data_IF_410790896506
#
_entry.id   IF_410790896506
#
_cell.length_a   1.000
_cell.length_b   1.000
_cell.length_c   1.000
_cell.angle_alpha   90.00
_cell.angle_beta   90.00
_cell.angle_gamma   90.00
#
_symmetry.space_group_name_H-M   'P 1'
#
loop_
_entity.id
_entity.type
_entity.pdbx_description
1 polymer ?
#
# COMPACT_ATOMS: atom_id res chain seq x y z
N UNK A 1 11.22 12.77 22.32
CA UNK A 1 11.28 11.60 21.54
C UNK A 1 12.28 11.39 20.40
N UNK A 2 12.88 9.83 20.05
CA UNK A 2 14.28 9.88 19.36
C UNK A 2 13.19 9.09 18.11
N UNK A 3 12.93 9.22 17.12
CA UNK A 3 12.65 8.82 15.76
C UNK A 3 12.98 8.50 14.70
N UNK A 4 13.11 7.80 13.38
CA UNK A 4 14.03 7.41 12.39
C UNK A 4 12.58 7.81 10.85
N UNK A 5 12.65 8.72 10.29
CA UNK A 5 12.00 9.10 9.09
C UNK A 5 12.64 8.38 8.15
N UNK A 6 11.59 7.37 7.09
CA UNK A 6 12.24 6.54 6.46
C UNK A 6 11.93 6.85 5.02
N UNK A 7 12.49 7.12 4.11
CA UNK A 7 12.43 8.26 2.74
C UNK A 7 13.07 7.45 1.94
N UNK A 8 12.17 6.76 1.19
CA UNK A 8 12.81 6.42 -0.35
C UNK A 8 12.36 7.51 -1.17
N UNK A 9 13.28 7.56 -2.10
CA UNK A 9 13.58 8.61 -2.87
C UNK A 9 14.12 8.01 -4.56
N UNK A 10 13.10 9.04 -5.66
CA UNK A 10 13.94 8.20 -6.93
C UNK A 10 13.68 9.54 -7.64
N UNK A 11 14.76 10.04 -8.95
CA UNK A 11 14.88 11.24 -9.89
C UNK A 11 13.59 12.27 -8.72
N UNK A 12 14.17 13.02 -6.93
CA UNK A 12 13.10 13.86 -7.17
C UNK A 12 13.65 14.88 -5.82
N UNK A 13 15.14 15.17 -6.92
CA UNK A 13 16.08 15.76 -5.22
C UNK A 13 15.21 17.33 -4.69
N UNK A 14 14.41 17.89 -5.79
CA UNK A 14 14.21 19.25 -5.39
C UNK A 14 13.44 18.94 -4.23
N UNK A 15 12.14 17.74 -4.10
CA UNK A 15 11.14 17.81 -2.76
C UNK A 15 12.12 16.98 -1.61
N UNK A 16 13.47 16.29 -1.85
CA UNK A 16 13.78 15.51 -1.10
C UNK A 16 14.75 16.71 0.30
N UNK A 17 15.17 17.31 -0.79
CA UNK A 17 15.64 18.93 -0.07
C UNK A 17 14.80 19.47 0.95
N UNK A 18 13.56 19.85 0.05
CA UNK A 18 12.47 20.81 0.89
C UNK A 18 11.83 19.80 2.16
N UNK A 19 11.85 18.75 1.64
CA UNK A 19 11.40 18.03 3.21
C UNK A 19 12.43 17.74 3.66
N UNK A 20 13.78 17.86 3.76
CA UNK A 20 14.74 17.68 4.65
C UNK A 20 14.89 18.92 4.93
N UNK A 21 14.52 20.09 4.78
CA UNK A 21 14.91 21.47 5.58
C UNK A 21 13.09 21.83 6.37
N UNK A 22 12.45 21.22 5.95
CA UNK A 22 11.47 21.29 6.96
C UNK A 22 10.98 20.75 8.02
N UNK A 23 11.96 19.25 7.94
CA UNK A 23 12.11 18.51 9.36
C UNK A 23 13.02 19.16 10.30
N UNK A 24 14.34 19.60 9.68
CA UNK A 24 15.30 20.08 10.64
C UNK A 24 14.44 21.58 11.14
N UNK A 25 13.74 21.92 10.35
CA UNK A 25 13.60 23.49 10.77
C UNK A 25 12.22 23.10 12.24
N UNK A 26 11.29 22.18 11.95
CA UNK A 26 10.50 21.99 12.55
C UNK A 26 10.20 20.43 13.41
N UNK A 27 11.36 20.18 13.62
CA UNK A 27 11.28 18.53 14.58
C UNK A 27 11.19 18.74 16.12
N UNK A 28 11.34 20.02 16.37
CA UNK A 28 11.33 20.78 17.95
C UNK A 28 12.41 19.95 18.71
N UNK A 29 11.78 19.93 20.03
CA UNK A 29 13.13 18.94 20.52
C UNK A 29 13.47 17.05 20.63
N UNK A 30 12.78 17.03 19.17
CA UNK A 30 13.10 15.71 19.20
C UNK A 30 14.46 15.29 17.99
N UNK A 31 14.84 14.04 18.85
CA UNK A 31 16.06 13.92 17.96
C UNK A 31 15.44 12.89 17.01
N UNK A 32 15.79 13.40 15.61
CA UNK A 32 15.03 12.85 14.34
C UNK A 32 16.34 12.35 13.34
N UNK A 33 16.05 10.77 13.11
CA UNK A 33 16.96 10.77 12.18
C UNK A 33 16.41 10.27 11.02
N UNK A 34 17.03 11.28 9.66
CA UNK A 34 16.79 10.71 8.26
C UNK A 34 17.50 9.95 8.07
N UNK A 35 16.44 8.90 7.36
CA UNK A 35 17.06 7.78 6.67
C UNK A 35 16.87 7.65 5.33
N UNK A 36 17.53 8.09 4.38
CA UNK A 36 16.77 8.51 2.60
C UNK A 36 17.80 6.97 1.79
N UNK A 37 16.57 6.00 1.24
CA UNK A 37 17.02 5.26 -0.30
C UNK A 37 16.90 6.37 -0.99
N UNK A 38 18.16 6.27 -2.00
CA UNK A 38 18.39 6.68 -3.53
C UNK A 38 18.25 5.47 -4.27
N UNK A 39 17.11 5.42 -4.94
CA UNK A 39 16.72 4.21 -6.05
C UNK A 39 17.17 4.43 -7.26
N UNK A 40 18.74 4.29 -7.39
CA UNK A 40 19.58 4.93 -8.85
C UNK A 40 19.08 5.84 -9.15
N UNK A 41 19.01 7.27 -8.47
CA UNK A 41 18.52 8.38 -9.23
C UNK A 41 19.56 8.87 -10.03
N UNK A 42 19.79 10.17 -11.19
CA UNK A 42 20.45 10.69 -11.86
C UNK A 42 20.57 12.19 -11.89
N UNK A 43 19.63 13.02 -10.77
CA UNK A 43 19.19 14.20 -10.81
C UNK A 43 20.32 14.67 -9.62
N UNK A 44 20.97 14.08 -9.39
CA UNK A 44 21.71 14.85 -7.90
C UNK A 44 21.51 14.54 -6.59
N UNK A 45 21.13 13.53 -6.89
CA UNK A 45 20.33 12.98 -5.44
C UNK A 45 21.63 12.32 -4.56
N UNK A 46 22.15 11.61 -5.23
CA UNK A 46 23.79 10.67 -4.61
C UNK A 46 24.61 11.97 -4.15
N UNK A 47 25.01 12.72 -4.80
CA UNK A 47 25.98 13.79 -4.30
C UNK A 47 25.59 14.67 -3.33
N UNK A 48 24.11 15.06 -2.98
CA UNK A 48 23.44 15.46 -2.65
C UNK A 48 23.84 14.88 -0.50
N UNK A 49 23.04 13.48 -0.73
CA UNK A 49 22.88 13.09 -0.06
C UNK A 49 24.73 12.45 0.93
N UNK A 50 25.58 12.95 0.01
CA UNK A 50 27.12 12.43 0.39
C UNK A 50 26.88 13.92 1.11
N UNK A 51 27.22 15.38 0.63
CA UNK A 51 27.04 16.02 1.39
C UNK A 51 26.48 15.94 2.62
N UNK A 52 25.60 16.27 2.68
CA UNK A 52 24.17 16.32 3.45
C UNK A 52 24.64 15.42 4.63
N UNK A 53 25.04 14.08 4.60
CA UNK A 53 25.38 13.06 5.91
C UNK A 53 27.13 13.75 6.32
N UNK A 54 28.01 14.16 5.85
CA UNK A 54 28.94 14.75 6.35
C UNK A 54 28.64 15.87 7.46
N UNK A 55 27.44 16.90 7.00
CA UNK A 55 26.91 18.22 7.59
C UNK A 55 26.25 17.86 8.61
N UNK A 56 25.35 16.70 8.83
CA UNK A 56 24.18 15.88 9.53
C UNK A 56 24.75 14.92 9.89
N UNK A 57 25.14 14.40 11.53
CA UNK A 57 25.31 13.08 11.99
C UNK A 57 23.98 12.34 12.14
N UNK A 58 22.90 12.49 11.68
CA UNK A 58 21.33 11.82 11.92
C UNK A 58 20.81 11.91 10.82
N UNK A 59 21.31 12.25 9.48
CA UNK A 59 21.34 11.85 8.18
C UNK A 59 22.02 10.71 7.38
N UNK A 60 21.43 9.15 7.06
CA UNK A 60 21.48 8.53 6.80
C UNK A 60 21.38 7.86 4.98
N UNK A 61 21.85 7.39 4.46
CA UNK A 61 21.54 7.38 3.19
C UNK A 61 22.40 5.57 3.19
N UNK A 62 21.36 5.00 2.26
CA UNK A 62 21.67 3.87 1.47
C UNK A 62 21.77 4.42 0.20
N UNK A 63 22.08 3.40 -1.66
CA UNK A 63 21.95 3.87 -2.23
C UNK A 63 21.52 2.19 -3.47
N UNK A 64 20.61 2.21 -4.06
CA UNK A 64 20.52 1.55 -5.18
C UNK A 64 21.45 1.69 -6.56
N UNK A 65 22.56 0.73 -6.35
CA UNK A 65 23.20 1.11 -7.80
C UNK A 65 22.50 1.02 -9.35
N UNK A 66 21.17 -0.02 -9.50
CA UNK A 66 20.42 0.00 -10.08
C UNK A 66 20.87 -1.32 -11.04
N UNK A 67 20.66 -1.26 -12.38
CA UNK A 67 20.03 -0.42 -13.49
C UNK A 67 18.42 -0.50 -12.67
N UNK A 68 17.87 -1.39 -12.49
CA UNK A 68 16.89 -1.96 -12.49
C UNK A 68 16.03 -1.23 -10.63
N UNK A 69 14.91 -0.65 -10.57
CA UNK A 69 14.31 -0.43 -9.66
C UNK A 69 14.35 -1.48 -8.78
N UNK A 70 14.18 -0.83 -7.07
CA UNK A 70 13.69 -1.82 -5.85
C UNK A 70 12.30 -1.18 -5.62
N UNK A 71 12.03 0.00 -5.63
CA UNK A 71 10.96 0.65 -6.07
C UNK A 71 10.49 0.87 -3.94
N UNK A 72 9.65 1.35 -3.67
CA UNK A 72 9.19 1.72 -2.10
C UNK A 72 9.28 0.12 -1.02
N UNK A 73 8.34 -0.61 -1.63
CA UNK A 73 7.91 -2.08 -0.70
C UNK A 73 9.25 -2.70 -0.50
N UNK A 74 10.67 -2.59 -1.48
CA UNK A 74 12.03 -3.21 -0.53
C UNK A 74 12.46 -2.32 -0.26
N UNK A 75 12.75 -0.64 -0.46
CA UNK A 75 13.36 0.34 0.44
C UNK A 75 13.08 0.92 1.67
N UNK A 76 11.51 1.01 1.91
CA UNK A 76 11.14 1.48 3.33
C UNK A 76 11.85 0.09 4.19
N UNK A 77 12.13 -1.47 3.51
CA UNK A 77 11.96 -2.93 4.59
C UNK A 77 13.86 -2.68 5.01
N UNK A 78 14.30 -1.91 3.68
CA UNK A 78 15.99 -1.58 3.70
C UNK A 78 16.25 -0.54 4.73
N UNK A 79 15.52 0.26 4.92
CA UNK A 79 15.37 1.28 5.70
C UNK A 79 15.23 1.44 7.16
N UNK A 80 14.22 0.73 7.40
CA UNK A 80 13.79 -0.08 8.67
C UNK A 80 14.39 -1.02 9.60
N UNK A 81 15.10 -1.66 8.95
CA UNK A 81 15.71 -2.78 9.50
C UNK A 81 17.43 -2.69 9.23
N UNK A 82 17.78 -2.18 8.18
CA UNK A 82 19.57 -1.83 8.14
C UNK A 82 19.91 -0.90 8.25
N UNK A 83 19.42 0.24 8.47
CA UNK A 83 19.76 1.87 8.72
C UNK A 83 19.13 2.61 10.10
N UNK A 84 17.92 2.46 9.76
CA UNK A 84 17.12 3.31 11.12
C UNK A 84 17.34 2.54 12.62
N UNK A 85 18.12 3.36 13.88
CA UNK A 85 18.70 3.03 14.90
C UNK A 85 17.67 3.35 16.32
N UNK A 86 16.70 3.93 16.36
CA UNK A 86 15.94 4.37 16.79
C UNK A 86 14.29 3.17 16.60
N UNK A 87 14.30 3.02 17.82
CA UNK A 87 12.86 2.08 18.23
C UNK A 87 11.33 2.61 17.50
N UNK A 88 11.60 3.66 17.15
CA UNK A 88 10.58 4.48 16.76
C UNK A 88 10.74 4.67 15.44
N UNK A 89 9.71 4.17 14.33
CA UNK A 89 10.22 4.57 12.96
C UNK A 89 8.62 5.24 12.34
N UNK A 90 8.91 5.87 11.30
CA UNK A 90 7.96 6.80 10.87
C UNK A 90 8.01 6.66 8.75
N UNK A 91 7.07 6.31 7.98
CA UNK A 91 7.04 6.39 6.96
C UNK A 91 6.70 7.39 6.39
N UNK A 92 7.34 7.69 5.55
CA UNK A 92 7.55 9.56 5.06
C UNK A 92 8.03 9.81 3.91
N UNK A 93 7.38 10.44 3.21
CA UNK A 93 7.31 10.48 2.18
C UNK A 93 8.29 11.57 1.41
N UNK A 94 9.26 11.41 0.46
CA UNK A 94 10.42 12.88 0.17
C UNK A 94 9.51 14.13 -0.33
N UNK A 95 8.21 14.03 -0.32
CA UNK A 95 7.18 15.05 -1.02
C UNK A 95 6.49 15.66 0.04
N UNK A 96 6.97 15.13 1.48
CA UNK A 96 6.07 15.67 2.67
C UNK A 96 7.07 17.08 3.18
N UNK A 97 5.90 18.40 3.72
CA UNK A 97 6.23 19.04 4.68
C UNK A 97 6.30 18.95 5.97
N UNK A 98 6.91 18.73 6.99
CA UNK A 98 6.72 18.86 8.16
C UNK A 98 6.02 19.75 8.92
N UNK A 99 4.85 20.02 9.36
CA UNK A 99 4.34 21.18 10.02
C UNK A 99 4.93 21.19 11.48
N UNK A 100 4.97 22.13 12.24
CA UNK A 100 5.95 22.56 14.02
C UNK A 100 4.49 21.64 14.94
N UNK A 101 5.04 21.26 15.92
CA UNK A 101 4.15 20.11 16.53
C UNK A 101 4.10 19.01 16.07
N UNK A 102 4.05 18.72 14.89
CA UNK A 102 3.49 17.34 14.37
C UNK A 102 4.05 15.92 15.23
N UNK A 103 5.48 16.20 15.71
CA UNK A 103 6.63 15.14 16.48
C UNK A 103 5.52 15.11 17.28
N UNK A 104 5.27 15.80 18.08
CA UNK A 104 4.85 16.20 19.61
C UNK A 104 3.49 15.49 19.25
N UNK A 105 2.61 15.81 19.00
CA UNK A 105 1.31 14.85 18.62
C UNK A 105 1.68 12.99 18.59
N UNK A 106 2.20 13.03 17.71
CA UNK A 106 3.25 11.64 17.61
C UNK A 106 3.41 11.03 19.08
N UNK A 107 4.58 11.79 19.97
CA UNK A 107 5.00 11.64 21.35
C UNK A 107 3.60 11.06 22.22
N UNK A 108 2.54 12.25 21.97
CA UNK A 108 0.84 12.19 22.56
C UNK A 108 0.66 10.51 22.72
N UNK A 109 0.68 10.17 21.55
CA UNK A 109 -0.43 9.11 20.68
C UNK A 109 0.74 7.50 20.66
N UNK A 110 1.80 7.47 20.85
CA UNK A 110 2.09 6.62 20.55
C UNK A 110 2.74 5.27 21.43
N UNK A 111 2.23 4.00 21.45
CA UNK A 111 2.62 2.92 22.57
C UNK A 111 3.36 1.48 21.18
N UNK A 112 3.55 0.76 22.13
CA UNK A 112 3.83 -0.51 21.48
C UNK A 112 1.91 -0.91 20.85
N UNK A 113 2.51 -1.10 19.86
CA UNK A 113 0.54 -2.11 19.06
C UNK A 113 -0.25 -0.68 18.48
N UNK A 114 0.49 0.41 18.59
CA UNK A 114 -0.26 1.76 17.76
C UNK A 114 0.45 2.48 17.09
N UNK A 115 0.02 2.44 15.93
CA UNK A 115 0.57 3.44 14.91
C UNK A 115 0.00 4.93 14.65
N UNK A 116 0.40 5.64 14.83
CA UNK A 116 0.45 7.10 14.62
C UNK A 116 0.12 8.03 13.45
N UNK A 117 -0.74 8.08 12.69
CA UNK A 117 -0.71 8.98 11.31
C UNK A 117 -0.65 10.49 11.81
N UNK A 118 0.06 11.01 10.96
CA UNK A 118 -0.44 12.74 10.83
C UNK A 118 -1.37 12.98 9.90
N UNK A 119 -2.35 13.73 10.35
CA UNK A 119 -3.18 14.57 9.46
C UNK A 119 -2.59 14.97 8.03
N UNK A 120 -2.71 15.20 6.92
CA UNK A 120 -2.18 15.54 5.50
C UNK A 120 -2.93 17.05 5.49
N UNK A 121 -2.64 17.66 4.74
CA UNK A 121 -2.93 18.86 3.75
C UNK A 121 -2.45 18.47 2.58
N UNK A 122 -3.13 18.82 1.57
CA UNK A 122 -2.82 18.29 0.09
C UNK A 122 -3.44 19.05 -0.64
N UNK A 123 -2.75 19.80 -2.00
CA UNK A 123 -3.90 20.43 -3.03
C UNK A 123 -4.59 19.35 -3.57
N UNK A 124 -5.61 20.32 -4.18
CA UNK A 124 -6.72 19.73 -4.79
C UNK A 124 -6.70 18.95 -5.99
N UNK A 125 -5.76 17.74 -5.71
CA UNK A 125 -5.40 16.82 -7.29
C UNK A 125 -5.95 15.58 -6.90
N UNK A 126 -6.78 15.56 -5.84
CA UNK A 126 -7.07 13.74 -5.18
C UNK A 126 -8.66 14.24 -5.08
N UNK A 127 -10.02 13.58 -4.96
CA UNK A 127 -11.55 13.55 -4.62
C UNK A 127 -11.13 14.35 -3.25
N UNK A 128 -11.79 14.67 -2.43
CA UNK A 128 -12.07 15.40 -1.07
C UNK A 128 -12.26 13.85 -0.55
N UNK A 129 -12.24 14.06 0.86
CA UNK A 129 -12.34 12.73 1.81
C UNK A 129 -12.24 13.20 3.86
N UNK A 130 -12.89 12.79 4.36
CA UNK A 130 -12.66 12.97 6.07
C UNK A 130 -11.53 12.56 6.45
N UNK A 131 -10.26 11.83 6.02
CA UNK A 131 -9.30 11.80 6.22
C UNK A 131 -8.23 12.53 5.76
N UNK A 132 -7.95 13.93 5.24
CA UNK A 132 -7.15 14.76 4.78
C UNK A 132 -7.74 16.11 4.95
N UNK A 133 -7.16 17.15 4.40
CA UNK A 133 -7.86 18.47 4.39
C UNK A 133 -7.11 18.98 3.34
N UNK A 134 -7.98 19.25 1.77
CA UNK A 134 -7.59 19.87 0.81
C UNK A 134 -7.38 21.40 0.77
N UNK A 135 -6.36 22.00 0.68
CA UNK A 135 -5.99 23.50 0.92
C UNK A 135 -4.79 23.54 -0.51
N UNK A 136 -5.05 24.42 -1.54
CA UNK A 136 -4.62 24.95 -2.67
C UNK A 136 -3.16 25.65 -2.37
N UNK A 137 -2.23 25.51 -1.35
CA UNK A 137 -0.96 25.74 -1.14
C UNK A 137 0.21 25.48 -1.45
N UNK A 138 -0.24 25.48 -2.77
CA UNK A 138 0.95 25.06 -3.78
C UNK A 138 1.19 23.38 -4.28
N UNK A 139 1.71 23.19 -5.58
CA UNK A 139 2.04 21.54 -6.01
C UNK A 139 3.24 21.82 -6.34
N UNK A 140 4.36 22.17 -6.00
CA UNK A 140 5.57 22.49 -6.51
C UNK A 140 6.46 23.54 -5.01
N UNK A 141 7.75 23.18 -4.89
CA UNK A 141 8.67 24.05 -3.44
C UNK A 141 8.34 24.99 -3.75
N UNK A 142 8.81 25.56 -5.37
CA UNK A 142 8.80 27.08 -5.29
C UNK A 142 7.69 27.69 -5.07
N UNK A 143 6.53 26.98 -5.37
CA UNK A 143 5.40 28.21 -5.00
C UNK A 143 4.42 27.18 -3.53
N UNK A 144 5.29 26.66 -2.85
CA UNK A 144 4.45 26.45 -1.79
C UNK A 144 4.54 28.01 -0.79
N UNK A 145 3.38 27.95 -0.47
CA UNK A 145 2.83 28.73 0.43
C UNK A 145 3.00 28.67 1.99
N UNK A 146 3.89 28.61 2.81
CA UNK A 146 4.61 28.16 3.76
C UNK A 146 3.44 28.90 4.87
N UNK A 147 3.23 30.18 4.91
CA UNK A 147 2.57 30.97 5.78
C UNK A 147 0.90 30.15 5.88
N UNK A 148 0.71 30.59 4.71
CA UNK A 148 -0.87 29.68 4.49
C UNK A 148 -1.31 28.57 5.33
N UNK A 149 -0.51 27.32 5.08
CA UNK A 149 0.14 26.19 5.89
C UNK A 149 -0.11 26.29 7.56
N UNK A 150 0.85 26.83 7.59
CA UNK A 150 1.05 27.20 9.11
C UNK A 150 -0.36 28.21 9.97
N UNK A 151 -0.85 29.07 8.99
CA UNK A 151 -1.68 30.05 9.47
C UNK A 151 -3.05 28.45 9.82
N UNK A 152 -2.98 28.05 8.46
CA UNK A 152 -4.42 27.02 9.09
C UNK A 152 -4.05 25.87 10.17
N UNK A 153 -2.79 25.10 10.29
CA UNK A 153 -2.93 24.41 11.15
C UNK A 153 -2.92 25.49 12.74
N UNK A 154 -1.81 25.99 12.64
CA UNK A 154 -2.49 27.00 14.03
C UNK A 154 -3.81 27.33 14.44
N UNK A 155 -4.80 27.49 13.45
CA UNK A 155 -6.01 27.82 13.55
C UNK A 155 -6.99 26.60 14.01
N UNK A 156 -6.60 25.23 13.12
CA UNK A 156 -7.29 24.17 13.17
C UNK A 156 -6.80 22.70 13.51
N UNK A 157 -5.52 23.08 14.65
CA UNK A 157 -5.01 21.98 15.36
C UNK A 157 -6.02 21.71 16.15
N UNK A 158 -6.03 20.26 16.41
CA UNK A 158 -7.45 19.65 17.70
C UNK A 158 -6.89 18.69 17.77
N UNK A 159 -6.19 18.45 19.61
CA UNK A 159 -5.58 17.51 20.49
C UNK A 159 -6.40 16.47 21.01
N UNK A 160 -7.56 17.15 20.92
CA UNK A 160 -8.93 16.29 21.12
C UNK A 160 -9.47 15.16 20.14
N UNK A 161 -9.57 15.69 19.15
CA UNK A 161 -9.44 15.20 17.89
C UNK A 161 -8.32 13.82 17.43
N UNK A 162 -9.04 12.53 17.64
CA UNK A 162 -8.37 11.19 17.20
C UNK A 162 -9.05 10.28 16.47
N UNK A 163 -9.03 10.29 15.02
CA UNK A 163 -9.52 9.30 14.66
C UNK A 163 -8.70 8.02 13.85
N UNK A 164 -9.58 6.77 14.38
CA UNK A 164 -9.30 5.49 13.10
C UNK A 164 -8.58 5.26 12.04
N UNK A 165 -8.02 6.03 11.50
CA UNK A 165 -7.15 6.45 10.22
C UNK A 165 -5.90 5.80 10.12
N UNK A 166 -5.93 5.51 8.87
CA UNK A 166 -3.75 5.14 8.58
C UNK A 166 -4.00 5.65 7.06
N UNK A 167 -2.87 6.46 6.98
CA UNK A 167 -2.17 7.01 5.64
C UNK A 167 -0.93 7.21 6.00
N UNK A 168 -0.15 7.25 5.03
CA UNK A 168 1.60 8.33 4.96
C UNK A 168 0.99 9.20 5.49
N UNK A 169 1.79 10.06 6.10
CA UNK A 169 2.87 9.88 7.00
C UNK A 169 2.33 8.85 8.49
N UNK A 170 3.25 7.65 8.80
CA UNK A 170 2.79 6.65 9.50
C UNK A 170 3.48 6.38 10.85
N UNK A 171 3.60 6.74 11.61
CA UNK A 171 4.86 6.13 12.77
C UNK A 171 4.30 4.61 13.50
N UNK A 172 4.77 4.14 14.10
CA UNK A 172 4.97 2.72 14.46
C UNK A 172 6.77 2.20 15.20
N UNK A 173 6.81 1.47 16.51
CA UNK A 173 7.70 0.80 16.46
C UNK A 173 8.12 -0.25 16.06
N UNK A 174 9.24 -0.19 15.69
CA UNK A 174 9.83 -1.20 14.52
C UNK A 174 9.94 -2.93 14.97
N UNK A 175 9.51 -3.08 16.15
CA UNK A 175 9.53 -4.34 16.96
C UNK A 175 8.04 -4.53 15.95
N UNK A 176 7.03 -3.83 16.28
CA UNK A 176 5.60 -4.15 15.63
C UNK A 176 5.52 -4.66 14.28
N UNK A 177 6.21 -3.43 13.73
CA UNK A 177 6.62 -4.24 11.91
C UNK A 177 7.13 -5.30 11.77
N UNK A 178 8.33 -5.54 12.56
CA UNK A 178 9.29 -6.65 12.52
C UNK A 178 8.49 -8.02 12.09
N UNK A 179 7.43 -7.93 13.85
CA UNK A 179 6.93 -9.07 14.28
C UNK A 179 5.86 -9.48 12.91
N UNK A 180 5.43 -8.62 11.83
CA UNK A 180 4.52 -9.52 11.00
C UNK A 180 5.33 -9.44 9.51
N UNK A 181 6.72 -9.13 9.60
CA UNK A 181 7.81 -9.64 8.39
C UNK A 181 7.75 -8.57 7.66
N UNK A 182 7.30 -6.99 8.02
CA UNK A 182 7.55 -6.18 6.97
C UNK A 182 6.28 -5.61 5.86
N UNK A 183 7.43 -5.55 4.71
CA UNK A 183 6.28 -5.11 3.81
C UNK A 183 6.48 -6.39 2.90
N UNK A 184 5.19 -7.24 1.91
CA UNK A 184 5.52 -7.98 0.94
C UNK A 184 6.31 -7.74 -0.06
N UNK A 185 7.00 -8.00 -0.88
CA UNK A 185 7.73 -8.11 -1.96
C UNK A 185 7.10 -8.32 -3.45
N UNK A 186 5.54 -9.29 -2.80
CA UNK A 186 4.87 -9.38 -3.73
C UNK A 186 4.11 -8.11 -4.89
N UNK A 187 4.43 -6.71 -3.90
CA UNK A 187 3.91 -5.54 -4.42
C UNK A 187 5.20 -5.06 -4.62
N UNK A 188 6.21 -5.13 -4.75
CA UNK A 188 7.34 -4.39 -5.24
C UNK A 188 6.98 -4.51 -6.90
N UNK A 189 7.60 -3.24 -7.50
CA UNK A 189 8.42 -2.24 -7.03
C UNK A 189 7.09 -1.13 -6.07
N UNK A 190 5.93 -1.07 -6.42
CA UNK A 190 5.01 -0.06 -5.18
C UNK A 190 3.35 -0.91 -5.65
N UNK A 191 2.56 -0.27 -5.15
CA UNK A 191 1.11 -0.14 -5.05
C UNK A 191 0.55 -1.17 -4.75
N UNK A 192 -0.42 -1.23 -3.37
CA UNK A 192 -1.05 -2.21 -2.53
C UNK A 192 -0.04 -2.56 -1.72
N UNK A 193 0.75 -2.49 -1.49
CA UNK A 193 1.88 -2.71 -0.52
C UNK A 193 1.34 -1.97 0.79
N UNK A 194 0.64 -0.65 1.01
CA UNK A 194 0.34 0.08 2.13
C UNK A 194 -1.22 -1.14 2.77
N UNK A 195 -1.71 -1.46 1.42
CA UNK A 195 -3.24 -1.65 2.01
C UNK A 195 -2.50 -2.99 2.67
N UNK A 196 -1.96 -3.98 1.98
CA UNK A 196 -1.53 -5.34 2.37
C UNK A 196 -1.06 -5.15 4.03
N UNK A 197 0.39 -4.30 4.37
CA UNK A 197 0.85 -4.29 5.18
C UNK A 197 -0.17 -3.95 6.52
N UNK A 198 -1.18 -3.01 6.19
CA UNK A 198 -2.35 -1.97 7.41
C UNK A 198 -3.36 -3.18 7.66
N UNK A 199 -3.25 -3.81 6.31
CA UNK A 199 -4.59 -5.67 6.88
C UNK A 199 -3.44 -6.01 7.88
N UNK A 200 -2.24 -6.53 7.79
CA UNK A 200 -1.59 -7.49 8.22
C UNK A 200 -1.38 -7.09 9.83
N UNK A 201 -1.37 -5.51 9.83
CA UNK A 201 -1.13 -5.29 11.53
C UNK A 201 -2.40 -4.93 11.92
N UNK A 202 -3.81 -4.98 11.29
CA UNK A 202 -4.71 -4.69 12.21
C UNK A 202 -5.28 -5.99 12.67
N UNK A 203 -4.80 -7.40 11.73
CA UNK A 203 -5.49 -8.47 11.99
C UNK A 203 -4.36 -9.12 13.56
N UNK A 204 -3.11 -8.29 13.23
CA UNK A 204 -2.05 -8.71 14.56
C UNK A 204 -2.63 -8.25 15.40
N UNK A 205 -3.86 -7.37 15.80
CA UNK A 205 -4.15 -6.24 17.10
C UNK A 205 -3.33 -5.20 17.04
N UNK A 206 -2.58 -4.27 15.81
CA UNK A 206 -2.37 -3.31 16.02
C UNK A 206 -3.78 -2.12 15.88
N UNK A 207 -3.71 -1.40 16.96
CA UNK A 207 -4.42 -0.28 16.34
C UNK A 207 -4.04 1.52 15.50
N UNK A 208 -5.00 1.56 14.88
CA UNK A 208 -4.82 3.22 14.20
C UNK A 208 -5.19 4.41 14.74
N UNK A 209 -4.85 5.23 14.95
CA UNK A 209 -4.70 6.76 15.52
C UNK A 209 -4.30 7.26 14.53
N UNK A 210 -5.31 8.46 14.00
CA UNK A 210 -5.01 9.53 13.33
C UNK A 210 -4.98 10.86 14.24
N UNK A 211 -4.27 11.55 14.32
CA UNK A 211 -3.96 12.81 15.21
C UNK A 211 -4.81 13.64 14.15
N UNK A 212 -5.14 14.69 14.50
CA UNK A 212 -5.54 15.81 14.26
C UNK A 212 -4.90 17.19 14.77
N UNK A 213 -4.07 17.04 15.59
CA UNK A 213 -3.22 18.04 16.36
C UNK A 213 -1.51 18.28 15.25
N UNK A 214 -1.24 17.29 14.81
CA UNK A 214 -0.29 16.78 13.78
C UNK A 214 -0.19 17.19 12.41
N UNK A 215 0.39 17.73 11.44
CA UNK A 215 -0.11 18.15 10.28
C UNK A 215 1.12 17.96 9.44
N UNK A 216 1.37 17.49 8.27
CA UNK A 216 1.97 17.60 7.06
C UNK A 216 1.37 18.18 6.26
N UNK A 217 2.01 18.95 4.97
CA UNK A 217 1.56 19.03 3.78
C UNK A 217 2.60 18.04 2.59
N UNK A 218 1.19 17.75 2.18
CA UNK A 218 2.03 16.61 1.02
C UNK A 218 1.56 16.93 -0.43
N UNK A 219 2.92 16.98 -1.20
CA UNK A 219 2.59 17.41 -2.89
C UNK A 219 1.66 16.76 -3.71
N UNK A 220 2.00 15.41 -2.85
CA UNK A 220 1.19 14.30 -3.55
C UNK A 220 1.18 14.16 -5.02
N UNK A 221 1.17 12.88 -5.29
CA UNK A 221 2.15 13.01 -7.39
C UNK A 221 3.04 12.79 -7.35
N UNK A 222 4.10 13.20 -6.98
CA UNK A 222 5.68 13.55 -7.26
C UNK A 222 6.57 12.78 -7.63
N UNK A 223 5.67 11.33 -7.54
CA UNK A 223 7.04 10.05 -7.18
C UNK A 223 6.84 9.55 -9.15
N UNK A 224 6.65 8.22 -8.72
CA UNK A 224 6.50 7.07 -10.16
C UNK A 224 5.12 7.61 -10.48
N UNK A 225 4.17 7.87 -9.94
CA UNK A 225 3.15 7.55 -10.70
C UNK A 225 2.89 8.52 -11.86
N UNK A 226 3.14 9.96 -11.81
CA UNK A 226 3.47 10.88 -12.72
C UNK A 226 4.86 10.93 -13.39
N UNK A 227 5.19 10.12 -14.56
CA UNK A 227 6.44 10.46 -14.94
C UNK A 227 7.16 11.68 -15.11
N UNK A 228 8.02 12.24 -14.95
CA UNK A 228 8.37 13.84 -14.84
C UNK A 228 9.33 14.18 -16.34
N UNK A 229 9.49 12.87 -16.70
CA UNK A 229 9.95 12.76 -18.17
C UNK A 229 8.67 13.38 -19.34
N UNK A 230 7.87 13.00 -19.03
CA UNK A 230 6.34 12.80 -19.66
C UNK A 230 5.49 14.00 -18.70
N UNK A 231 5.91 15.14 -17.98
CA UNK A 231 4.73 15.80 -17.57
C UNK A 231 5.01 16.97 -18.24
N UNK A 232 5.77 17.33 -19.93
CA UNK A 232 5.46 18.17 -20.88
C UNK A 232 4.24 17.60 -21.55
N UNK A 233 3.54 16.92 -21.24
CA UNK A 233 2.28 16.47 -22.09
C UNK A 233 1.26 16.53 -21.15
N UNK A 234 1.06 16.22 -19.69
CA UNK A 234 0.13 16.20 -18.79
C UNK A 234 0.39 16.15 -17.66
N UNK A 235 0.72 16.74 -16.39
CA UNK A 235 1.12 16.30 -15.61
C UNK A 235 0.03 15.31 -14.25
N UNK A 236 -1.52 15.86 -14.58
CA UNK A 236 -2.65 14.94 -14.23
C UNK A 236 -3.06 13.53 -14.13
N UNK A 237 -2.47 13.32 -15.09
CA UNK A 237 -2.47 11.80 -15.97
C UNK A 237 -1.37 10.60 -15.31
N UNK A 238 -1.85 9.47 -14.78
CA UNK A 238 -1.41 8.19 -14.55
C UNK A 238 -0.47 7.26 -15.45
N UNK A 239 1.09 7.74 -15.45
CA UNK A 239 2.23 6.62 -16.14
C UNK A 239 1.50 5.61 -16.84
N UNK A 240 1.37 5.31 -17.88
CA UNK A 240 1.42 3.73 -18.57
C UNK A 240 1.97 2.56 -17.74
N UNK A 241 3.07 2.91 -17.27
CA UNK A 241 4.07 1.93 -16.47
C UNK A 241 3.29 2.12 -14.97
N UNK A 242 2.58 3.06 -14.30
CA UNK A 242 2.65 2.84 -13.19
C UNK A 242 1.22 2.52 -13.21
N UNK A 243 0.23 2.62 -14.52
CA UNK A 243 -0.88 1.58 -14.45
C UNK A 243 -0.77 0.22 -14.77
N UNK A 244 0.59 -0.27 -15.20
CA UNK A 244 0.77 -1.54 -15.45
C UNK A 244 0.75 -2.30 -13.96
N UNK A 245 1.80 -1.31 -13.68
CA UNK A 245 2.31 -1.99 -11.93
C UNK A 245 0.85 -1.86 -11.09
N UNK A 246 0.15 -0.90 -11.26
CA UNK A 246 -0.95 -0.97 -10.45
C UNK A 246 -2.40 -2.04 -10.65
N UNK A 247 -2.51 -2.42 -11.86
CA UNK A 247 -3.05 -3.57 -12.29
C UNK A 247 -2.36 -4.95 -11.89
N UNK A 248 -0.83 -5.13 -11.40
CA UNK A 248 -0.33 -5.99 -11.63
C UNK A 248 -0.35 -6.30 -9.82
N UNK A 249 -0.30 -5.56 -9.14
CA UNK A 249 -0.63 -5.52 -7.87
C UNK A 249 -1.93 -5.48 -7.37
N UNK A 250 -2.97 -5.41 -8.31
CA UNK A 250 -4.50 -5.27 -7.38
C UNK A 250 -4.68 -6.99 -8.16
N UNK A 251 -3.74 -7.28 -9.09
CA UNK A 251 -4.49 -8.78 -9.15
C UNK A 251 -3.59 -9.73 -8.11
N UNK A 252 -2.07 -9.30 -7.82
CA UNK A 252 -1.57 -10.47 -6.74
C UNK A 252 -2.01 -9.92 -5.09
N UNK A 253 -3.00 -8.50 -5.03
CA UNK A 253 -3.75 -8.49 -4.05
C UNK A 253 -5.33 -9.55 -3.69
N UNK A 254 -5.48 -9.58 -5.16
CA UNK A 254 -6.83 -10.40 -4.96
C UNK A 254 -6.17 -11.61 -4.91
N UNK A 255 -5.20 -12.56 -5.26
CA UNK A 255 -4.99 -13.84 -5.40
C UNK A 255 -4.49 -13.92 -3.49
N UNK A 256 -3.55 -13.17 -3.21
CA UNK A 256 -3.37 -12.83 -1.41
C UNK A 256 -4.49 -13.19 -0.49
N UNK A 257 -5.70 -12.02 -1.44
CA UNK A 257 -6.52 -12.25 -0.34
C UNK A 257 -8.00 -12.35 -0.43
N UNK A 258 -8.11 -12.45 -1.32
CA UNK A 258 -9.84 -12.58 -2.28
C UNK A 258 -10.37 -11.83 -2.30
N UNK A 259 -10.05 -10.45 -2.08
CA UNK A 259 -11.31 -9.55 -2.55
C UNK A 259 -10.31 -8.08 -3.18
N UNK A 260 -11.35 -7.21 -3.49
CA UNK A 260 -10.24 -5.75 -3.71
C UNK A 260 -10.27 -5.06 -2.23
N UNK A 261 -8.75 -4.00 -2.56
CA UNK A 261 -8.80 -3.30 -1.54
C UNK A 261 -9.71 -2.21 -1.20
N UNK A 262 -10.39 -2.53 0.03
CA UNK A 262 -11.46 -1.81 1.04
C UNK A 262 -11.01 -1.23 2.21
N UNK A 263 -11.90 0.16 2.43
CA UNK A 263 -11.56 0.80 3.45
C UNK A 263 -12.44 1.68 3.61
N UNK A 264 -12.53 1.91 5.19
CA UNK A 264 -13.69 3.18 5.41
C UNK A 264 -13.33 4.60 5.03
N UNK A 265 -14.24 5.37 5.34
CA UNK A 265 -13.81 6.81 4.91
C UNK A 265 -12.64 7.71 5.43
N UNK A 266 -12.00 7.07 6.63
CA UNK A 266 -11.14 7.44 7.41
C UNK A 266 -10.09 6.44 6.73
N UNK A 267 -9.66 5.55 5.76
CA UNK A 267 -8.74 4.94 5.41
C UNK A 267 -8.29 3.23 6.34
N UNK A 268 -9.33 3.38 7.49
CA UNK A 268 -9.33 2.03 7.87
C UNK A 268 -9.57 1.33 7.39
N UNK A 269 -8.66 -0.10 7.39
CA UNK A 269 -8.85 -1.22 6.53
C UNK A 269 -10.26 -2.11 6.90
N UNK A 270 -10.36 -2.45 5.52
CA UNK A 270 -12.07 -3.50 5.71
C UNK A 270 -11.44 -4.88 5.15
N UNK A 271 -11.29 -5.66 6.31
CA UNK A 271 -10.46 -7.27 5.63
C UNK A 271 -12.01 -8.03 5.49
N UNK A 272 -12.19 -8.64 4.67
CA UNK A 272 -13.28 -9.48 4.59
C UNK A 272 -12.48 -10.90 4.53
N UNK A 273 -12.98 -11.94 5.14
CA UNK A 273 -12.37 -13.31 5.27
C UNK A 273 -11.78 -13.94 3.98
N UNK A 274 -10.78 -14.62 4.20
CA UNK A 274 -10.13 -15.29 3.06
C UNK A 274 -10.54 -16.95 3.68
N UNK A 275 -11.00 -17.32 2.01
CA UNK A 275 -11.86 -19.09 2.32
C UNK A 275 -11.02 -19.78 1.44
N UNK A 276 -10.92 -20.50 1.64
CA UNK A 276 -10.09 -21.48 0.72
C UNK A 276 -11.02 -21.97 -0.84
N UNK A 277 -11.10 -21.34 -1.68
CA UNK A 277 -12.19 -20.93 -2.67
C UNK A 277 -11.87 -22.03 -4.56
N UNK A 278 -12.22 -23.23 -4.78
CA UNK A 278 -12.11 -24.16 -5.98
C UNK A 278 -13.31 -22.99 -7.22
N UNK A 279 -12.40 -22.61 -8.24
CA UNK A 279 -13.67 -22.64 -9.43
C UNK A 279 -13.17 -24.00 -10.10
N UNK A 280 -14.87 -24.42 -10.97
CA UNK A 280 -14.81 -25.74 -12.11
C UNK A 280 -15.42 -24.33 -13.31
N UNK A 281 -14.23 -23.73 -14.24
CA UNK A 281 -15.14 -23.16 -15.10
C UNK A 281 -14.81 -23.78 -16.30
N UNK A 282 -15.93 -24.04 -16.95
CA UNK A 282 -16.38 -24.74 -18.28
C UNK A 282 -16.63 -23.36 -19.76
N UNK A 283 -15.95 -23.68 -21.22
CA UNK A 283 -16.32 -22.58 -22.08
C UNK A 283 -15.31 -21.71 -22.00
N UNK A 284 -13.85 -22.26 -21.54
CA UNK A 284 -13.38 -20.60 -20.62
C UNK A 284 -12.01 -20.69 -22.11
N UNK A 285 -12.36 -19.08 -22.02
CA UNK A 285 -11.44 -18.50 -23.19
C UNK A 285 -10.34 -17.65 -22.12
N UNK A 286 -9.04 -17.50 -22.83
CA UNK A 286 -7.91 -16.88 -22.41
C UNK A 286 -7.94 -16.08 -21.26
N UNK A 287 -9.46 -14.74 -22.17
CA UNK A 287 -9.56 -13.65 -21.11
C UNK A 287 -10.41 -14.36 -20.47
N UNK A 288 -11.49 -14.76 -19.85
CA UNK A 288 -12.01 -15.01 -19.03
C UNK A 288 -11.27 -15.46 -17.75
N UNK A 289 -10.30 -16.89 -18.67
CA UNK A 289 -9.30 -17.18 -17.12
C UNK A 289 -8.39 -16.33 -16.68
N UNK A 290 -8.06 -15.26 -17.46
CA UNK A 290 -6.96 -14.00 -16.85
C UNK A 290 -8.17 -13.19 -16.29
N UNK A 291 -9.23 -13.28 -15.94
CA UNK A 291 -10.16 -12.08 -15.14
C UNK A 291 -10.44 -13.24 -14.31
N UNK A 292 -10.57 -14.69 -14.18
CA UNK A 292 -11.11 -15.21 -13.17
C UNK A 292 -10.09 -16.23 -12.19
N UNK A 293 -9.36 -15.88 -12.84
CA UNK A 293 -8.08 -16.68 -11.94
C UNK A 293 -7.39 -16.38 -10.85
N UNK A 294 -7.43 -14.80 -10.56
CA UNK A 294 -7.27 -14.19 -9.20
C UNK A 294 -7.72 -14.48 -7.82
N UNK A 295 -9.16 -14.81 -8.27
CA UNK A 295 -10.30 -14.95 -7.17
C UNK A 295 -10.14 -16.39 -6.17
N UNK A 296 -9.76 -17.45 -6.79
CA UNK A 296 -9.77 -18.57 -6.47
C UNK A 296 -8.11 -19.42 -6.03
N UNK A 297 -8.29 -19.81 -5.03
CA UNK A 297 -7.26 -20.38 -4.60
C UNK A 297 -6.71 -22.17 -5.74
N UNK A 298 -7.54 -22.22 -6.30
CA UNK A 298 -7.71 -23.67 -6.90
C UNK A 298 -8.49 -23.59 -8.13
N UNK A 299 -8.26 -23.96 -9.55
CA UNK A 299 -9.30 -23.98 -10.49
C UNK A 299 -8.65 -25.11 -11.32
N UNK A 300 -10.19 -25.56 -11.79
CA UNK A 300 -10.46 -26.51 -12.91
C UNK A 300 -10.81 -25.73 -13.74
N UNK A 301 -10.01 -26.22 -15.07
CA UNK A 301 -10.32 -25.26 -16.38
C UNK A 301 -10.62 -26.44 -17.75
N UNK A 302 -11.67 -26.18 -19.03
CA UNK A 302 -11.41 -26.98 -20.20
C UNK A 302 -10.52 -26.34 -21.10
N UNK A 303 -9.90 -25.86 -20.72
CA UNK A 303 -8.77 -24.91 -21.97
C UNK A 303 -7.87 -25.53 -22.26
N UNK A 304 -7.25 -25.35 -23.39
CA UNK A 304 -6.65 -27.01 -24.03
C UNK A 304 -5.20 -26.74 -22.84
N UNK A 305 -4.18 -27.59 -22.60
CA UNK A 305 -3.38 -27.67 -21.83
C UNK A 305 -2.36 -27.00 -22.66
N UNK A 306 -1.63 -26.77 -23.73
CA UNK A 306 -0.85 -25.79 -24.52
C UNK A 306 -1.30 -24.43 -24.09
N UNK A 307 -2.11 -23.73 -24.50
CA UNK A 307 -2.98 -22.33 -23.73
C UNK A 307 -2.56 -22.34 -22.95
N UNK A 308 -3.19 -22.92 -21.22
CA UNK A 308 -3.32 -23.20 -20.01
C UNK A 308 -1.61 -22.73 -19.90
N UNK A 309 -0.57 -23.72 -20.16
CA UNK A 309 0.81 -23.50 -20.44
C UNK A 309 1.38 -22.13 -20.62
N UNK A 310 0.85 -21.59 -21.49
CA UNK A 310 1.71 -20.53 -22.23
C UNK A 310 0.96 -19.11 -21.25
N UNK A 311 -0.46 -19.33 -20.28
CA UNK A 311 -1.06 -18.55 -19.82
C UNK A 311 -0.24 -18.55 -18.40
N UNK A 312 0.04 -19.61 -18.27
CA UNK A 312 0.58 -19.56 -16.42
C UNK A 312 2.34 -19.18 -16.94
N UNK A 313 3.05 -19.57 -18.11
CA UNK A 313 4.34 -18.87 -18.29
C UNK A 313 4.18 -17.22 -18.55
N UNK A 314 3.07 -17.08 -19.04
CA UNK A 314 3.27 -15.41 -19.15
C UNK A 314 2.67 -14.97 -18.06
N UNK A 315 2.00 -14.90 -17.25
CA UNK A 315 1.64 -14.23 -16.12
C UNK A 315 2.38 -14.85 -14.63
N UNK A 316 3.11 -15.70 -14.71
CA UNK A 316 4.20 -16.02 -13.80
C UNK A 316 5.22 -15.05 -13.38
N UNK A 317 5.37 -14.81 -14.77
CA UNK A 317 6.38 -12.91 -14.37
C UNK A 317 6.03 -11.91 -13.72
N UNK A 318 4.28 -11.87 -13.39
CA UNK A 318 3.70 -10.74 -12.76
C UNK A 318 3.32 -10.86 -11.36
N UNK A 319 3.84 -12.42 -11.05
CA UNK A 319 3.62 -12.83 -9.65
C UNK A 319 4.87 -13.54 -8.82
N UNK A 320 5.06 -13.71 -7.71
CA UNK A 320 5.81 -14.76 -6.59
C UNK A 320 5.04 -15.65 -6.34
N UNK A 321 3.61 -15.35 -7.03
CA UNK A 321 2.71 -16.59 -6.17
C UNK A 321 2.72 -17.88 -7.46
N UNK A 322 3.49 -19.13 -6.87
CA UNK A 322 3.16 -19.94 -7.97
C UNK A 322 2.06 -20.28 -8.55
N UNK A 323 1.62 -20.20 -10.15
CA UNK A 323 0.66 -20.30 -10.47
C UNK A 323 0.02 -22.08 -10.53
N UNK A 324 1.39 -22.48 -11.19
CA UNK A 324 1.28 -23.67 -11.63
C UNK A 324 -0.05 -24.74 -10.74
N UNK A 325 0.55 -24.80 -9.03
CA UNK A 325 -0.04 -25.56 -8.30
C UNK A 325 -1.31 -25.02 -8.08
N UNK A 326 -1.86 -24.15 -8.71
CA UNK A 326 -3.34 -23.59 -8.21
C UNK A 326 -4.04 -24.71 -9.46
N UNK A 327 -3.55 -25.12 -10.74
CA UNK A 327 -4.28 -25.96 -11.62
C UNK A 327 -4.27 -27.48 -11.19
N UNK A 328 -3.86 -27.93 -9.93
CA UNK A 328 -3.70 -29.19 -9.40
C UNK A 328 -5.50 -29.78 -9.28
N UNK A 329 -5.77 -30.61 -10.02
CA UNK A 329 -7.02 -31.31 -9.59
C UNK A 329 -7.50 -32.16 -7.93
N UNK A 330 -6.23 -32.39 -7.52
CA UNK A 330 -6.42 -32.94 -6.26
C UNK A 330 -6.28 -32.24 -4.88
N UNK A 331 -6.54 -30.82 -5.03
CA UNK A 331 -6.52 -30.32 -3.99
C UNK A 331 -8.46 -30.18 -3.26
N UNK A 332 -8.35 -30.56 -2.09
CA UNK A 332 -9.47 -30.21 -1.81
C UNK A 332 -9.99 -28.80 -1.30
N UNK A 333 -11.19 -28.31 -1.68
CA UNK A 333 -11.61 -26.69 -1.14
C UNK A 333 -12.69 -27.07 -0.38
N UNK A 334 -12.64 -25.46 0.65
CA UNK A 334 -14.20 -25.79 1.19
C UNK A 334 -15.21 -25.42 0.38
N UNK A 335 -15.00 -24.74 -0.52
CA UNK A 335 -15.69 -24.29 -0.93
C UNK A 335 -15.90 -24.15 -3.02
N UNK A 336 -16.66 -24.86 -3.51
CA UNK A 336 -16.88 -24.96 -5.27
C UNK A 336 -17.75 -24.09 -5.56
N UNK A 337 -17.23 -23.45 -6.34
CA UNK A 337 -17.91 -22.20 -7.66
C UNK A 337 -17.87 -22.91 -9.24
N UNK A 338 -18.92 -23.17 -9.69
CA UNK A 338 -18.60 -23.77 -10.89
C UNK A 338 -19.35 -22.47 -11.80
N UNK A 339 -18.95 -22.17 -12.90
CA UNK A 339 -19.00 -20.97 -13.72
C UNK A 339 -19.07 -21.37 -14.93
N UNK A 340 -20.04 -21.19 -15.46
CA UNK A 340 -20.02 -21.18 -17.35
C UNK A 340 -19.98 -20.13 -17.94
N UNK A 341 -18.96 -19.68 -18.54
CA UNK A 341 -18.38 -18.72 -19.07
C UNK A 341 -19.25 -18.22 -20.14
N UNK A 342 -20.09 -19.23 -21.24
CA UNK A 342 -21.47 -18.42 -22.00
C UNK A 342 -22.10 -17.67 -21.37
N UNK A 343 -22.69 -18.27 -20.17
CA UNK A 343 -23.54 -17.53 -19.44
C UNK A 343 -23.01 -16.40 -18.09
N UNK A 344 -21.75 -16.35 -18.06
CA UNK A 344 -21.16 -15.52 -17.22
C UNK A 344 -21.42 -13.98 -17.50
N UNK A 345 -22.24 -12.83 -16.71
CA UNK A 345 -22.23 -12.22 -16.99
C UNK A 345 -21.28 -10.74 -16.27
N UNK A 346 -21.81 -9.33 -16.20
CA UNK A 346 -21.24 -8.71 -15.37
C UNK A 346 -21.43 -8.53 -13.75
N UNK A 347 -22.75 -8.69 -13.77
CA UNK A 347 -23.36 -9.09 -12.02
C UNK A 347 -22.69 -10.11 -11.59
N UNK A 348 -22.19 -11.40 -12.37
CA UNK A 348 -21.74 -12.59 -11.43
C UNK A 348 -20.92 -12.10 -11.46
N UNK A 349 -19.81 -11.38 -12.00
CA UNK A 349 -18.55 -11.02 -11.35
C UNK A 349 -18.77 -9.65 -10.12
N UNK A 350 -19.53 -9.25 -10.15
CA UNK A 350 -19.59 -8.09 -9.04
C UNK A 350 -20.02 -8.97 -7.73
N UNK A 351 -21.19 -10.07 -8.20
CA UNK A 351 -21.27 -11.57 -6.64
C UNK A 351 -19.70 -12.34 -6.88
N UNK A 352 -18.98 -12.86 -7.51
CA UNK A 352 -17.99 -13.27 -7.12
C UNK A 352 -16.77 -12.55 -6.56
N UNK A 353 -16.79 -11.01 -6.78
CA UNK A 353 -15.89 -10.23 -6.29
C UNK A 353 -16.16 -9.30 -4.61
N UNK A 354 -17.51 -9.96 -4.54
CA UNK A 354 -18.40 -10.12 -2.61
C UNK A 354 -17.99 -11.22 -2.07
N UNK A 355 -18.28 -12.10 -2.73
CA UNK A 355 -18.39 -13.67 -2.42
C UNK A 355 -17.56 -13.88 -0.84
N UNK A 356 -16.31 -13.45 -0.34
CA UNK A 356 -16.09 -13.75 0.99
C UNK A 356 -17.25 -12.79 1.94
N UNK A 357 -17.42 -12.09 1.65
CA UNK A 357 -18.88 -10.95 2.02
C UNK A 357 -19.87 -11.58 2.06
N UNK A 358 -20.58 -12.31 0.93
CA UNK A 358 -21.82 -13.31 1.25
C UNK A 358 -21.83 -14.25 2.00
N UNK A 359 -20.91 -14.99 1.75
CA UNK A 359 -20.67 -15.98 2.51
C UNK A 359 -20.58 -16.19 4.17
N UNK A 360 -20.04 -15.14 4.47
CA UNK A 360 -20.19 -14.38 5.88
C UNK A 360 -21.04 -14.26 6.49
N UNK A 361 -22.00 -13.58 5.46
CA UNK A 361 -23.14 -12.89 6.37
C UNK A 361 -24.36 -13.56 6.24
N UNK A 362 -24.31 -14.58 4.85
CA UNK A 362 -25.28 -16.10 5.07
C UNK A 362 -25.04 -16.76 5.92
N UNK A 363 -23.72 -17.27 6.22
CA UNK A 363 -23.57 -18.01 7.29
C UNK A 363 -24.00 -19.59 6.40
N UNK A 364 -24.09 -19.55 5.33
CA UNK A 364 -24.99 -20.64 4.66
C UNK A 364 -24.05 -21.65 4.28
N UNK A 365 -24.84 -23.13 4.36
CA UNK A 365 -23.77 -24.41 3.78
C UNK A 365 -24.38 -24.79 2.94
N UNK A 366 -24.27 -25.92 1.88
CA UNK A 366 -24.24 -26.37 0.99
C UNK A 366 -24.34 -25.86 -0.26
N UNK A 367 -25.72 -25.91 -1.23
CA UNK A 367 -25.69 -25.76 -2.49
C UNK A 367 -26.75 -24.68 -3.26
N UNK A 368 -26.20 -23.74 -3.62
CA UNK A 368 -27.06 -23.12 -4.31
C UNK A 368 -26.90 -22.18 -5.57
N UNK A 369 -27.40 -21.63 -5.77
CA UNK A 369 -27.19 -20.53 -7.06
C UNK A 369 -27.18 -18.70 -6.71
N UNK A 370 -26.07 -18.26 -7.35
CA UNK A 370 -26.06 -16.30 -6.85
C UNK A 370 -25.68 -15.83 -8.27
N UNK A 371 -26.98 -15.53 -8.80
CA UNK A 371 -27.13 -15.43 -10.65
C UNK A 371 -26.66 -16.70 -11.46
N UNK A 372 -25.66 -16.82 -12.14
CA UNK A 372 -25.58 -17.60 -12.86
C UNK A 372 -23.95 -18.95 -12.26
N UNK A 373 -23.94 -18.07 -11.50
CA UNK A 373 -22.91 -19.22 -10.17
C UNK A 373 -23.52 -20.43 -9.38
N UNK A 374 -23.04 -21.51 -10.00
CA UNK A 374 -23.89 -22.66 -8.65
C UNK A 374 -22.45 -22.58 -7.56
N UNK A 375 -23.13 -22.51 -6.38
CA UNK A 375 -22.15 -22.79 -5.10
C UNK A 375 -22.45 -23.65 -4.45
N UNK A 376 -21.06 -24.57 -3.83
CA UNK A 376 -21.21 -25.42 -2.82
C UNK A 376 -20.39 -25.17 -1.84
N UNK A 377 -20.53 -24.66 -0.71
CA UNK A 377 -20.20 -24.54 0.40
C UNK A 377 -20.07 -26.12 1.37
N UNK A 378 -19.01 -26.85 0.83
CA UNK A 378 -18.99 -28.04 2.32
C UNK A 378 -18.53 -27.72 3.85
N UNK A 379 -17.97 -26.26 3.64
CA UNK A 379 -17.85 -25.91 5.33
C UNK A 379 -17.16 -24.58 5.16
N UNK A 380 -18.08 -23.67 6.23
CA UNK A 380 -17.21 -22.28 6.59
C UNK A 380 -16.10 -22.50 7.39
N UNK A 381 -14.45 -22.09 6.33
CA UNK A 381 -13.18 -22.05 7.55
C UNK A 381 -12.90 -20.68 6.54
N UNK A 382 -12.52 -20.03 8.33
CA UNK A 382 -11.28 -18.40 7.62
C UNK A 382 -10.09 -19.00 7.64
N UNK A 383 -8.96 -18.70 6.71
CA UNK A 383 -7.82 -18.71 6.49
C UNK A 383 -7.13 -17.36 6.52
N UNK A 384 -7.73 -16.30 7.27
CA UNK A 384 -7.06 -14.87 7.09
C UNK A 384 -5.98 -15.00 8.50
N UNK A 385 -5.51 -15.37 9.06
CA UNK A 385 -4.97 -15.36 10.11
C UNK A 385 -3.60 -15.85 9.29
N UNK A 386 -3.55 -16.72 8.62
CA UNK A 386 -2.31 -17.33 7.88
C UNK A 386 -2.19 -16.15 7.40
N UNK A 387 -2.64 -14.91 6.57
CA UNK A 387 -1.55 -14.11 6.02
C UNK A 387 -1.01 -12.64 6.82
N UNK A 388 -1.27 -12.33 7.88
CA UNK A 388 -0.47 -12.01 9.14
C UNK A 388 0.82 -11.64 8.92
N UNK A 389 1.61 -13.16 8.66
CA UNK A 389 3.14 -13.35 9.50
C UNK A 389 3.37 -13.63 7.43
N UNK A 390 4.60 -12.80 7.27
CA UNK A 390 5.31 -13.12 5.93
C UNK A 390 6.39 -14.85 6.74
N UNK A 391 6.48 -15.33 5.23
CA UNK A 391 7.42 -16.54 5.74
C UNK A 391 8.32 -16.82 5.07
#
# INVERSE_FOLDING_TARGET
>A
MKISLIQPSRNNLKYLRWSYDSIRQNQGDHEVQICVADDASSDGTLEWCKKVAKEDKLFKFIRNEGPKRLGHTILYDKLINEVATFDIAMIYHADMYLCPGALDSIEELIEPKVIVSLTRIEPPLHPDGPEKILLACGEEPERFREQAVLDYVFKNADKSKVTEGIFAPWAFYKKDFQEIGGHDPLYAPQSKEDTDIFNRFQLNGVKFKQTWAGFVYHMTCRGSRRNVLDAAKNIHEDSPEWLEQNMRSTRNFIRKWGHFCLHDAYMKPIIPPKYNIRFNVTNTTIDKLHMLEPWCDNMDTDIPADELKKYIEREQKNTIIKLEPKFNYNRNSDITVNIDCNTFTNEDFVNLSRMSRIIKDSGAVGEFNLGNLFINIVRIKEYTDNLIKLK
#
